data_IF_195352709580
#
_entry.id   IF_195352709580
#
_cell.length_a   1.000
_cell.length_b   1.000
_cell.length_c   1.000
_cell.angle_alpha   90.00
_cell.angle_beta   90.00
_cell.angle_gamma   90.00
#
_symmetry.space_group_name_H-M   'P 1'
#
loop_
_entity.id
_entity.type
_entity.pdbx_description
1 polymer ?
#
# COMPACT_ATOMS: atom_id res chain seq x y z
N UNK A 1 12.48 47.60 -43.77
CA UNK A 1 12.16 47.30 -42.12
C UNK A 1 12.87 46.35 -42.15
N UNK A 2 14.55 45.59 -41.63
CA UNK A 2 14.74 44.29 -41.79
C UNK A 2 14.19 43.43 -40.25
N UNK A 3 13.43 42.21 -40.61
CA UNK A 3 12.99 41.74 -39.28
C UNK A 3 14.33 41.13 -39.20
N UNK A 4 14.88 41.52 -37.61
CA UNK A 4 16.04 40.34 -36.81
C UNK A 4 15.47 39.56 -36.57
N UNK A 5 16.06 37.91 -37.02
CA UNK A 5 16.12 37.15 -37.21
C UNK A 5 16.74 36.75 -35.63
N UNK A 6 16.12 36.39 -34.67
CA UNK A 6 16.52 36.00 -33.18
C UNK A 6 17.16 34.98 -33.54
N UNK A 7 18.34 34.97 -33.46
CA UNK A 7 19.78 33.81 -33.47
C UNK A 7 19.05 32.86 -32.12
N UNK A 8 18.28 31.83 -32.60
CA UNK A 8 18.08 30.63 -31.71
C UNK A 8 19.32 30.25 -31.15
N UNK A 9 18.95 30.14 -30.17
CA UNK A 9 20.35 29.27 -29.33
C UNK A 9 20.06 27.53 -29.36
N UNK A 10 21.19 26.99 -29.76
CA UNK A 10 21.16 25.67 -30.24
C UNK A 10 20.82 25.11 -29.16
N UNK A 11 21.15 25.81 -28.28
CA UNK A 11 21.05 25.05 -26.58
C UNK A 11 19.68 24.97 -26.28
N UNK A 12 19.17 25.80 -26.18
CA UNK A 12 17.85 25.82 -26.05
C UNK A 12 16.54 25.55 -26.60
N UNK A 13 16.97 25.24 -28.34
CA UNK A 13 16.11 24.49 -29.40
C UNK A 13 16.26 22.92 -29.00
N UNK A 14 17.30 22.59 -28.13
CA UNK A 14 17.81 21.19 -27.90
C UNK A 14 16.65 20.91 -26.48
N UNK A 15 16.99 21.97 -25.54
CA UNK A 15 15.98 21.57 -24.17
C UNK A 15 14.50 21.46 -24.73
N UNK A 16 13.82 22.21 -25.83
CA UNK A 16 12.57 22.33 -25.87
C UNK A 16 12.57 21.02 -26.61
N UNK A 17 13.08 20.20 -27.43
CA UNK A 17 12.94 19.42 -28.33
C UNK A 17 12.97 18.14 -27.34
N UNK A 18 13.74 18.04 -26.30
CA UNK A 18 13.56 17.24 -25.24
C UNK A 18 12.43 16.74 -24.52
N UNK A 19 12.24 18.12 -24.07
CA UNK A 19 11.04 18.32 -23.36
C UNK A 19 9.80 17.92 -23.96
N UNK A 20 9.21 18.02 -25.51
CA UNK A 20 8.55 17.72 -26.38
C UNK A 20 8.22 16.27 -26.43
N UNK A 21 9.66 15.82 -26.36
CA UNK A 21 9.41 13.80 -26.71
C UNK A 21 9.23 13.51 -25.31
N UNK A 22 9.51 14.14 -23.90
CA UNK A 22 9.12 13.84 -22.34
C UNK A 22 7.74 13.55 -22.66
N UNK A 23 7.21 14.68 -22.98
CA UNK A 23 5.95 14.85 -23.17
C UNK A 23 4.85 14.18 -23.80
N UNK A 24 5.58 13.77 -25.21
CA UNK A 24 4.73 12.28 -25.76
C UNK A 24 4.66 10.92 -25.07
N UNK A 25 5.89 10.86 -24.37
CA UNK A 25 6.44 9.47 -23.77
C UNK A 25 5.53 9.08 -22.58
N UNK A 26 5.66 10.48 -22.10
CA UNK A 26 4.95 10.28 -21.01
C UNK A 26 3.07 10.36 -20.99
N UNK A 27 2.83 11.00 -21.95
CA UNK A 27 1.44 10.35 -22.91
C UNK A 27 0.61 9.65 -22.86
N UNK A 28 1.54 8.80 -23.70
CA UNK A 28 1.45 7.84 -23.90
C UNK A 28 1.29 6.50 -23.26
N UNK A 29 2.22 6.39 -22.31
CA UNK A 29 2.57 5.80 -21.16
C UNK A 29 1.76 5.80 -20.23
N UNK A 30 1.52 6.87 -19.64
CA UNK A 30 0.20 7.67 -19.11
C UNK A 30 -0.92 6.74 -19.28
N UNK A 31 -1.25 7.12 -20.34
CA UNK A 31 -2.50 6.77 -20.93
C UNK A 31 -2.77 5.24 -21.03
N UNK A 32 -1.44 4.64 -22.01
CA UNK A 32 -1.81 3.04 -21.30
C UNK A 32 -2.06 2.24 -20.46
N UNK A 33 -1.07 3.10 -19.14
CA UNK A 33 -1.03 2.63 -18.11
C UNK A 33 -2.28 2.69 -16.79
N UNK A 34 -3.47 4.08 -17.67
CA UNK A 34 -5.09 4.51 -17.07
C UNK A 34 -5.35 3.32 -17.71
N UNK A 35 -5.82 3.17 -18.83
CA UNK A 35 -6.41 2.16 -19.37
C UNK A 35 -6.52 0.48 -19.16
N UNK A 36 -5.16 0.39 -19.31
CA UNK A 36 -4.88 -1.17 -19.09
C UNK A 36 -4.94 -1.30 -17.48
N UNK A 37 -4.38 -0.31 -16.67
CA UNK A 37 -4.51 -0.59 -15.38
C UNK A 37 -6.07 -0.41 -14.70
N UNK A 38 -7.08 0.20 -15.50
CA UNK A 38 -8.13 0.08 -15.26
C UNK A 38 -9.06 -1.00 -15.48
N UNK A 39 -8.55 -1.82 -16.72
CA UNK A 39 -9.09 -2.99 -17.41
C UNK A 39 -8.83 -4.15 -16.60
N UNK A 40 -7.34 -3.78 -16.16
CA UNK A 40 -6.98 -5.54 -14.99
C UNK A 40 -7.64 -5.25 -13.68
N UNK A 41 -7.94 -4.10 -13.11
CA UNK A 41 -8.37 -3.73 -11.83
C UNK A 41 -9.63 -4.06 -12.07
N UNK A 42 -10.64 -4.02 -13.07
CA UNK A 42 -11.66 -4.20 -13.17
C UNK A 42 -12.17 -5.92 -13.14
N UNK A 43 -11.32 -6.38 -13.98
CA UNK A 43 -11.13 -7.96 -14.35
C UNK A 43 -11.12 -8.57 -12.92
N UNK A 44 -10.14 -8.28 -12.28
CA UNK A 44 -9.29 -9.30 -11.15
C UNK A 44 -10.07 -8.77 -9.82
N UNK A 45 -10.44 -7.16 -9.76
CA UNK A 45 -11.05 -7.07 -8.33
C UNK A 45 -13.06 -6.30 -8.60
N UNK A 46 -12.99 -6.53 -9.56
CA UNK A 46 -14.77 -5.99 -10.19
C UNK A 46 -15.76 -6.87 -8.94
N UNK A 47 -15.53 -8.36 -8.62
CA UNK A 47 -16.23 -8.78 -7.87
C UNK A 47 -15.30 -8.96 -6.02
N UNK A 48 -14.52 -8.29 -5.93
CA UNK A 48 -13.60 -8.54 -4.80
C UNK A 48 -14.75 -7.87 -4.07
N UNK A 49 -14.58 -8.78 -2.79
CA UNK A 49 -15.48 -8.43 -1.21
C UNK A 49 -15.51 -6.53 -0.87
N UNK A 50 -16.44 -6.04 -0.79
CA UNK A 50 -16.85 -4.64 -0.44
C UNK A 50 -16.87 -4.50 0.97
N UNK A 51 -17.23 -5.41 1.29
CA UNK A 51 -17.07 -5.56 3.46
C UNK A 51 -16.01 -6.71 3.81
N UNK A 52 -15.93 -6.11 4.99
CA UNK A 52 -15.13 -6.66 5.90
C UNK A 52 -15.65 -7.87 5.92
N UNK A 53 -16.82 -7.90 6.43
CA UNK A 53 -17.38 -9.09 6.56
C UNK A 53 -17.69 -10.11 5.57
N UNK A 54 -17.69 -9.58 4.51
CA UNK A 54 -17.26 -10.80 2.85
C UNK A 54 -15.75 -11.00 3.26
N UNK A 55 -14.69 -10.57 3.50
CA UNK A 55 -13.33 -10.70 3.63
C UNK A 55 -12.82 -11.53 4.94
N UNK A 56 -13.91 -12.06 5.65
CA UNK A 56 -13.27 -12.60 6.81
C UNK A 56 -12.17 -12.17 7.06
N UNK A 57 -12.12 -10.96 7.44
CA UNK A 57 -10.98 -9.88 8.14
C UNK A 57 -10.75 -10.48 9.76
N UNK A 58 -12.32 -10.81 10.39
CA UNK A 58 -11.67 -11.01 11.84
C UNK A 58 -10.94 -12.50 12.17
N UNK A 59 -10.71 -13.10 13.23
CA UNK A 59 -10.30 -14.42 13.48
C UNK A 59 -11.37 -15.02 13.25
N UNK A 60 -10.95 -16.23 13.13
CA UNK A 60 -12.35 -17.18 12.76
C UNK A 60 -12.09 -17.71 14.22
N UNK A 61 -13.13 -19.05 14.66
CA UNK A 61 -13.56 -19.56 15.53
C UNK A 61 -11.87 -20.81 15.55
N UNK A 62 -11.15 -21.51 15.07
CA UNK A 62 -10.32 -22.18 15.82
C UNK A 62 -9.00 -20.74 16.07
N UNK A 63 -8.55 -19.69 15.07
CA UNK A 63 -7.79 -18.81 15.61
C UNK A 63 -8.28 -18.42 17.24
N UNK A 64 -9.35 -18.29 17.14
CA UNK A 64 -9.65 -17.55 18.64
C UNK A 64 -9.25 -18.49 19.92
N UNK A 65 -9.60 -19.80 19.26
CA UNK A 65 -9.97 -20.71 20.09
C UNK A 65 -8.11 -21.19 20.21
N UNK A 66 -7.13 -20.88 19.65
CA UNK A 66 -5.74 -20.97 19.92
C UNK A 66 -5.32 -19.76 20.25
N UNK A 67 -6.06 -18.89 20.12
CA UNK A 67 -5.44 -17.39 21.00
C UNK A 67 -5.35 -17.94 22.52
N UNK A 68 -7.20 -18.12 22.76
CA UNK A 68 -7.52 -18.51 24.16
C UNK A 68 -6.77 -20.28 24.91
N UNK A 69 -6.43 -20.25 23.85
CA UNK A 69 -5.42 -21.58 24.79
C UNK A 69 -4.05 -21.52 24.45
N UNK A 70 -3.52 -20.49 23.80
CA UNK A 70 -2.07 -19.92 24.33
C UNK A 70 -1.92 -18.58 25.08
N UNK A 71 -3.02 -17.99 25.28
CA UNK A 71 -3.16 -17.08 26.40
C UNK A 71 -3.35 -17.83 27.71
N UNK A 72 -4.49 -19.34 27.60
CA UNK A 72 -4.47 -19.98 29.11
C UNK A 72 -2.94 -20.33 29.67
N UNK A 73 -1.91 -20.85 28.52
CA UNK A 73 -0.76 -22.04 28.57
C UNK A 73 0.35 -20.76 29.41
N UNK A 74 -0.06 -19.51 28.29
CA UNK A 74 0.96 -18.21 29.20
C UNK A 74 0.31 -18.45 31.16
N UNK A 75 -0.51 -18.00 31.42
CA UNK A 75 -0.86 -18.01 32.60
C UNK A 75 -0.58 -19.59 33.73
N UNK A 76 -0.53 -20.57 32.74
CA UNK A 76 -0.47 -21.69 33.76
C UNK A 76 1.20 -21.89 33.83
N UNK A 77 2.28 -21.39 32.63
CA UNK A 77 3.59 -21.48 33.09
C UNK A 77 3.75 -20.35 33.50
N UNK A 78 3.48 -18.85 33.42
CA UNK A 78 3.77 -17.82 34.71
C UNK A 78 3.12 -18.08 35.91
N UNK A 79 2.37 -18.91 36.76
CA UNK A 79 2.21 -19.55 37.77
C UNK A 79 2.99 -20.66 38.14
N UNK A 80 3.39 -21.61 37.75
CA UNK A 80 4.56 -22.16 37.63
C UNK A 80 5.43 -21.78 37.67
N UNK A 81 6.05 -20.83 37.15
CA UNK A 81 7.71 -20.22 37.41
C UNK A 81 7.32 -19.50 38.84
N UNK A 82 6.14 -18.75 39.08
CA UNK A 82 5.98 -18.53 40.50
C UNK A 82 6.00 -19.44 42.01
N UNK A 83 5.36 -20.41 41.32
CA UNK A 83 5.34 -21.67 42.06
C UNK A 83 7.59 -21.97 42.29
N UNK A 84 7.32 -22.10 41.40
CA UNK A 84 9.31 -22.58 41.21
C UNK A 84 10.22 -21.47 42.35
N UNK A 85 10.06 -20.05 42.20
CA UNK A 85 10.41 -19.12 42.96
C UNK A 85 10.29 -19.33 44.42
N UNK A 86 8.76 -19.41 44.84
CA UNK A 86 8.34 -20.27 46.33
C UNK A 86 9.29 -20.98 46.70
N UNK A 87 9.55 -22.28 46.11
CA UNK A 87 9.87 -23.96 46.09
C UNK A 87 11.76 -23.77 46.22
N UNK A 88 11.89 -22.92 45.45
CA UNK A 88 13.48 -22.42 45.59
C UNK A 88 13.81 -21.23 46.60
N UNK A 89 12.60 -20.58 46.99
CA UNK A 89 12.85 -19.37 48.19
C UNK A 89 14.43 -19.88 49.44
N UNK A 90 14.10 -20.97 49.51
CA UNK A 90 15.78 -21.66 50.83
C UNK A 90 17.06 -21.84 49.94
N UNK A 91 16.69 -21.81 48.75
CA UNK A 91 17.97 -22.27 47.92
C UNK A 91 18.61 -21.23 48.20
N UNK A 92 20.32 -21.53 47.62
CA UNK A 92 21.23 -20.14 47.84
C UNK A 92 21.26 -19.90 45.79
N UNK A 93 21.04 -18.55 45.72
CA UNK A 93 20.88 -18.28 43.99
C UNK A 93 22.77 -18.04 43.76
N UNK A 94 22.67 -18.14 41.97
CA UNK A 94 23.82 -17.37 41.34
C UNK A 94 23.43 -16.00 41.60
N UNK A 95 24.98 -15.35 40.58
CA UNK A 95 24.65 -13.54 40.43
C UNK A 95 23.46 -13.66 39.31
N UNK A 96 23.34 -14.78 38.53
CA UNK A 96 22.61 -14.62 37.13
C UNK A 96 21.01 -14.67 37.54
N UNK A 97 20.99 -15.02 38.50
CA UNK A 97 19.27 -14.87 39.44
C UNK A 97 18.66 -16.28 39.07
N UNK A 98 19.23 -17.16 38.93
CA UNK A 98 19.27 -18.94 39.09
C UNK A 98 19.46 -19.46 40.19
N UNK A 99 18.95 -20.73 40.55
CA UNK A 99 19.77 -21.64 41.78
C UNK A 99 20.91 -22.27 41.43
N UNK A 100 21.41 -22.38 42.33
CA UNK A 100 22.68 -22.95 43.07
C UNK A 100 22.96 -24.36 42.25
N UNK A 101 23.19 -24.97 41.27
CA UNK A 101 23.34 -26.47 40.67
C UNK A 101 24.06 -27.38 41.53
N UNK A 102 24.83 -26.89 42.70
CA UNK A 102 25.35 -27.79 43.74
C UNK A 102 24.07 -28.73 44.63
N UNK A 103 22.43 -28.32 44.38
CA UNK A 103 21.82 -29.33 44.94
C UNK A 103 21.00 -30.20 44.01
N UNK A 104 20.60 -31.15 43.75
CA UNK A 104 19.56 -32.15 42.81
C UNK A 104 18.35 -31.07 42.64
N UNK A 105 17.93 -30.26 44.06
CA UNK A 105 16.88 -29.54 43.12
C UNK A 105 17.35 -27.87 42.94
N UNK A 106 18.03 -27.60 42.66
CA UNK A 106 18.85 -26.22 42.25
C UNK A 106 18.57 -26.74 41.17
N UNK A 107 19.49 -28.07 40.25
CA UNK A 107 19.44 -28.00 39.04
C UNK A 107 18.34 -28.40 38.17
N UNK A 108 17.48 -28.90 38.98
CA UNK A 108 16.21 -29.47 38.54
C UNK A 108 15.21 -28.54 38.11
N UNK A 109 14.97 -27.30 39.32
CA UNK A 109 13.97 -26.51 38.91
C UNK A 109 14.96 -25.56 37.66
N UNK A 110 16.05 -25.32 37.88
CA UNK A 110 16.78 -24.69 36.91
C UNK A 110 16.41 -25.00 34.69
N UNK A 111 16.29 -26.54 34.92
CA UNK A 111 16.17 -27.25 34.33
C UNK A 111 14.42 -26.63 33.35
N UNK A 112 13.83 -27.14 34.02
CA UNK A 112 12.49 -27.02 34.64
C UNK A 112 12.11 -25.07 34.18
N UNK A 113 13.01 -24.29 34.48
CA UNK A 113 12.98 -22.85 34.15
C UNK A 113 12.94 -22.45 32.70
N UNK A 114 14.11 -23.07 32.32
CA UNK A 114 14.67 -23.21 30.78
C UNK A 114 13.63 -23.15 29.68
N UNK A 115 12.79 -24.58 30.42
CA UNK A 115 11.65 -25.21 29.81
C UNK A 115 11.01 -24.45 29.75
N UNK A 116 10.25 -23.77 30.76
CA UNK A 116 9.20 -23.30 30.46
C UNK A 116 9.10 -21.60 30.16
N UNK A 117 10.66 -20.93 30.38
CA UNK A 117 10.64 -19.94 29.41
C UNK A 117 11.03 -19.89 28.15
N UNK A 118 11.10 -20.77 27.21
CA UNK A 118 10.90 -21.20 26.04
C UNK A 118 9.17 -21.65 25.64
N UNK A 119 8.89 -22.05 26.45
CA UNK A 119 7.08 -22.50 26.22
C UNK A 119 6.53 -20.97 26.43
N UNK A 120 6.88 -19.97 27.52
CA UNK A 120 6.40 -18.96 27.48
C UNK A 120 6.61 -18.07 26.31
N UNK A 121 7.48 -17.88 25.54
CA UNK A 121 7.90 -17.20 24.29
C UNK A 121 7.62 -17.75 23.32
N UNK A 122 7.23 -19.14 23.02
CA UNK A 122 6.79 -19.34 21.93
C UNK A 122 5.03 -19.12 22.23
N UNK A 123 4.78 -19.37 23.09
CA UNK A 123 3.41 -18.68 23.48
C UNK A 123 2.88 -17.56 23.17
N UNK A 124 3.88 -16.66 23.60
CA UNK A 124 3.89 -15.27 23.98
C UNK A 124 3.99 -14.63 21.92
N UNK A 125 4.95 -15.51 20.83
CA UNK A 125 4.56 -15.53 19.63
C UNK A 125 3.90 -15.53 19.00
N UNK A 126 3.00 -16.88 19.16
CA UNK A 126 1.81 -17.29 18.95
C UNK A 126 0.59 -16.12 18.95
N UNK A 127 0.68 -15.45 20.80
CA UNK A 127 -0.62 -14.68 20.96
C UNK A 127 -0.19 -13.57 19.65
N UNK A 128 1.01 -12.70 19.73
CA UNK A 128 1.68 -11.79 19.07
C UNK A 128 1.32 -11.84 17.20
N UNK A 129 1.15 -13.24 16.95
CA UNK A 129 1.06 -13.38 15.19
C UNK A 129 -0.37 -13.47 15.50
N UNK A 130 -1.00 -14.17 16.27
CA UNK A 130 -2.92 -14.06 15.81
C UNK A 130 -3.68 -12.85 16.36
N UNK A 131 -2.97 -11.81 17.15
CA UNK A 131 -3.34 -10.84 16.73
C UNK A 131 -2.91 -10.04 15.95
N UNK A 132 -1.85 -9.78 15.17
CA UNK A 132 -1.25 -9.43 13.89
C UNK A 132 -2.25 -9.35 12.88
N UNK A 133 -2.48 -10.71 11.94
CA UNK A 133 -3.35 -11.56 11.42
C UNK A 133 -4.58 -10.30 10.79
N UNK A 134 -5.66 -9.75 11.84
CA UNK A 134 -6.68 -8.94 11.25
C UNK A 134 -6.44 -7.79 10.68
N UNK A 135 -5.41 -7.38 11.22
CA UNK A 135 -4.67 -5.86 10.50
C UNK A 135 -3.74 -6.44 9.91
N UNK A 136 -3.35 -7.41 9.14
CA UNK A 136 -2.36 -8.03 7.96
C UNK A 136 -3.59 -8.46 6.99
N UNK A 137 -4.75 -9.02 7.27
CA UNK A 137 -5.90 -9.51 5.81
C UNK A 137 -6.67 -8.04 6.23
N UNK A 138 -6.53 -7.59 6.39
CA UNK A 138 -7.33 -5.71 6.63
C UNK A 138 -6.60 -4.90 5.23
N UNK A 139 -5.47 -4.72 5.78
CA UNK A 139 -4.43 -4.40 4.49
C UNK A 139 -4.20 -5.31 3.27
N UNK A 140 -4.73 -6.42 3.29
CA UNK A 140 -4.48 -7.02 1.88
C UNK A 140 -5.71 -6.81 1.34
N UNK A 141 -7.01 -6.84 1.86
CA UNK A 141 -8.47 -6.62 1.53
C UNK A 141 -8.31 -5.41 1.21
N UNK A 142 -8.13 -4.29 1.81
CA UNK A 142 -7.99 -2.81 1.49
C UNK A 142 -7.08 -2.03 0.32
N UNK A 143 -5.84 -2.79 0.05
CA UNK A 143 -4.91 -2.34 -0.86
C UNK A 143 -5.51 -2.52 -2.40
N UNK A 144 -6.27 -3.19 -2.81
CA UNK A 144 -7.00 -4.28 -4.09
C UNK A 144 -8.00 -2.84 -4.19
N UNK A 145 -8.71 -2.98 -3.65
CA UNK A 145 -10.63 -1.86 -3.18
C UNK A 145 -9.96 -0.55 -3.47
N UNK A 146 -8.42 -0.08 -2.80
CA UNK A 146 -8.53 1.28 -3.24
C UNK A 146 -7.56 1.83 -4.51
N UNK A 147 -6.80 0.48 -5.33
CA UNK A 147 -6.08 0.16 -6.39
C UNK A 147 -7.56 0.69 -7.36
N UNK A 148 -8.67 -0.09 -7.34
CA UNK A 148 -9.85 -0.62 -8.37
C UNK A 148 -10.34 1.35 -8.09
N UNK A 149 -10.52 1.94 -7.08
CA UNK A 149 -10.96 3.19 -6.79
C UNK A 149 -10.22 4.24 -7.65
N UNK A 150 -8.83 4.11 -7.18
CA UNK A 150 -8.09 5.29 -7.76
C UNK A 150 -7.89 5.03 -9.32
N UNK A 151 -8.20 3.50 -9.70
CA UNK A 151 -8.04 3.66 -11.44
C UNK A 151 -9.74 4.65 -11.58
N UNK A 152 -10.84 3.78 -11.38
CA UNK A 152 -12.19 4.47 -11.69
C UNK A 152 -11.94 6.03 -12.05
N UNK A 153 -11.05 6.43 -11.27
CA UNK A 153 -11.05 8.10 -10.67
C UNK A 153 -9.72 8.36 -12.16
N UNK A 154 -9.37 7.87 -11.93
CA UNK A 154 -8.66 8.16 -13.30
C UNK A 154 -8.85 8.44 -14.60
N UNK A 155 -9.69 6.97 -14.89
CA UNK A 155 -10.42 7.47 -16.16
C UNK A 155 -11.57 8.29 -15.86
N UNK A 156 -11.92 8.67 -15.12
CA UNK A 156 -13.32 9.75 -14.60
C UNK A 156 -12.70 11.53 -15.38
N UNK A 157 -11.97 11.18 -14.71
CA UNK A 157 -10.89 12.83 -14.40
C UNK A 157 -9.84 12.69 -16.10
N UNK A 158 -9.80 11.32 -16.28
CA UNK A 158 -8.99 11.57 -18.05
C UNK A 158 -10.26 11.76 -18.97
N UNK A 159 -11.22 11.64 -19.13
CA UNK A 159 -12.51 11.58 -19.86
C UNK A 159 -12.77 12.89 -19.69
N UNK A 160 -13.47 13.29 -18.35
CA UNK A 160 -13.63 15.13 -17.68
C UNK A 160 -12.17 15.92 -18.47
N UNK A 161 -11.50 15.74 -18.06
CA UNK A 161 -10.04 16.50 -18.52
C UNK A 161 -9.86 16.51 -20.55
N UNK A 162 -9.81 15.74 -21.42
CA UNK A 162 -10.30 15.08 -22.68
C UNK A 162 -11.45 16.50 -23.24
N UNK A 163 -12.54 16.29 -22.77
CA UNK A 163 -13.86 16.67 -22.64
C UNK A 163 -13.60 18.37 -22.81
N UNK A 164 -12.77 18.82 -21.18
CA UNK A 164 -12.79 19.93 -21.21
C UNK A 164 -12.02 20.58 -22.08
N UNK A 165 -10.96 20.19 -22.48
CA UNK A 165 -9.97 20.16 -23.68
C UNK A 165 -10.37 20.88 -25.09
N UNK A 166 -11.19 19.50 -25.30
CA UNK A 166 -11.78 19.91 -27.04
C UNK A 166 -12.62 20.71 -26.89
N UNK A 167 -13.96 21.12 -25.89
CA UNK A 167 -14.41 22.09 -25.80
C UNK A 167 -14.09 23.58 -25.85
N UNK A 168 -13.00 23.66 -24.50
CA UNK A 168 -12.91 24.82 -24.23
C UNK A 168 -11.28 25.57 -25.04
N UNK A 169 -10.83 24.34 -25.22
CA UNK A 169 -9.50 24.87 -26.21
C UNK A 169 -8.68 25.37 -25.73
N UNK A 170 -7.83 25.73 -24.43
CA UNK A 170 -7.32 26.53 -23.34
C UNK A 170 -5.68 26.72 -24.08
N UNK A 171 -5.13 27.33 -24.24
CA UNK A 171 -3.48 28.06 -25.14
C UNK A 171 -3.08 26.78 -24.43
N UNK A 172 -2.36 26.27 -23.02
CA UNK A 172 -2.25 25.52 -22.89
C UNK A 172 -1.97 24.14 -24.10
N UNK A 173 -3.52 23.40 -24.23
CA UNK A 173 -3.70 22.36 -24.94
C UNK A 173 -3.29 22.38 -26.08
N UNK A 174 -3.65 23.87 -26.95
CA UNK A 174 -3.41 24.01 -28.10
C UNK A 174 -2.00 23.83 -28.30
N UNK A 175 -1.27 24.96 -27.57
CA UNK A 175 0.30 24.90 -27.71
C UNK A 175 0.79 22.88 -27.76
N UNK A 176 0.40 22.57 -26.69
CA UNK A 176 0.29 20.86 -26.25
C UNK A 176 0.49 20.04 -27.32
N UNK A 177 -0.63 20.49 -28.26
CA UNK A 177 -1.33 19.81 -29.51
C UNK A 177 -0.30 20.63 -30.62
N UNK A 178 0.21 21.60 -30.80
CA UNK A 178 0.83 21.69 -31.46
C UNK A 178 2.34 21.23 -31.93
N UNK A 179 2.80 21.19 -30.40
CA UNK A 179 3.93 20.07 -30.69
C UNK A 179 3.86 19.06 -30.57
N UNK A 180 2.96 18.48 -30.27
CA UNK A 180 2.56 16.93 -30.69
C UNK A 180 3.05 16.41 -31.92
N UNK A 181 2.09 17.24 -33.07
CA UNK A 181 1.24 17.20 -34.02
C UNK A 181 2.82 17.89 -35.13
N UNK A 182 4.01 18.88 -35.03
CA UNK A 182 4.84 19.03 -35.22
C UNK A 182 6.17 17.86 -35.02
N UNK A 183 5.93 16.59 -34.06
CA UNK A 183 6.68 15.62 -33.85
C UNK A 183 6.08 14.15 -34.57
N UNK A 184 5.28 14.23 -34.64
CA UNK A 184 4.26 13.24 -35.03
C UNK A 184 3.61 12.97 -36.00
N UNK A 185 3.38 14.09 -37.18
CA UNK A 185 2.41 14.47 -37.83
C UNK A 185 2.61 13.39 -38.83
N UNK A 186 3.82 12.79 -39.06
CA UNK A 186 3.38 11.35 -40.11
C UNK A 186 2.81 10.11 -39.46
N UNK A 187 2.47 10.19 -38.32
CA UNK A 187 1.85 8.74 -37.67
C UNK A 187 0.39 9.44 -37.00
N UNK A 188 0.17 10.33 -37.22
CA UNK A 188 -1.14 10.87 -36.51
C UNK A 188 -1.78 11.82 -37.43
N UNK A 189 -3.44 11.05 -37.07
CA UNK A 189 -4.22 12.02 -38.38
C UNK A 189 -4.04 13.61 -37.79
N UNK A 190 -4.30 14.48 -38.70
CA UNK A 190 -4.25 15.85 -38.35
C UNK A 190 -6.27 16.01 -38.12
N UNK A 191 -6.21 16.34 -36.50
CA UNK A 191 -7.85 16.31 -36.48
C UNK A 191 -7.96 17.92 -35.74
N UNK A 192 -9.13 18.50 -36.54
CA UNK A 192 -9.90 20.12 -36.19
C UNK A 192 -9.95 19.98 -34.59
N UNK A 193 -9.97 19.43 -34.18
CA UNK A 193 -9.87 19.86 -32.36
C UNK A 193 -8.58 19.02 -31.87
N UNK A 194 -8.36 20.02 -30.80
CA UNK A 194 -6.77 19.57 -30.33
C UNK A 194 -6.71 18.49 -29.24
N UNK A 195 -7.43 17.10 -29.78
CA UNK A 195 -7.13 16.27 -29.14
C UNK A 195 -6.25 15.43 -28.58
N UNK A 196 -4.84 15.41 -28.90
CA UNK A 196 -3.65 15.39 -28.64
C UNK A 196 -3.37 16.37 -27.28
N UNK A 197 -3.15 17.46 -27.60
CA UNK A 197 -2.68 18.15 -26.44
C UNK A 197 -4.32 17.68 -25.28
N UNK A 198 -5.17 17.65 -25.50
CA UNK A 198 -6.15 16.74 -24.55
C UNK A 198 -5.76 16.13 -23.39
N UNK A 199 -5.35 14.64 -24.51
CA UNK A 199 -4.86 13.63 -24.02
C UNK A 199 -3.64 14.09 -22.64
N UNK A 200 -2.74 14.51 -23.38
CA UNK A 200 -1.07 15.22 -22.93
C UNK A 200 -1.85 15.69 -21.18
N UNK A 201 -2.75 16.59 -21.31
CA UNK A 201 -3.33 17.29 -20.60
C UNK A 201 -4.23 16.23 -19.33
N UNK A 202 -5.12 15.37 -20.17
CA UNK A 202 -5.87 14.43 -19.24
C UNK A 202 -4.81 13.47 -18.65
N UNK A 203 -3.79 12.97 -19.44
CA UNK A 203 -2.28 12.31 -19.22
C UNK A 203 -2.31 12.39 -17.26
N UNK A 204 -1.94 13.82 -17.60
CA UNK A 204 -0.79 14.40 -16.30
C UNK A 204 -2.07 14.15 -15.37
N UNK A 205 -3.12 15.01 -15.17
CA UNK A 205 -4.14 15.24 -14.30
C UNK A 205 -4.60 14.17 -13.91
N UNK A 206 -4.83 13.09 -14.51
CA UNK A 206 -5.65 11.80 -14.27
C UNK A 206 -4.45 10.65 -13.75
N UNK A 207 -3.21 11.02 -13.95
CA UNK A 207 -2.28 10.33 -13.07
C UNK A 207 -1.87 10.99 -11.58
N UNK A 208 -2.17 12.24 -11.32
CA UNK A 208 -1.80 13.36 -10.12
C UNK A 208 -3.10 12.51 -9.17
N UNK A 209 -4.39 12.81 -9.98
CA UNK A 209 -5.66 12.49 -9.53
C UNK A 209 -5.64 10.68 -9.22
N UNK A 210 -4.89 9.96 -9.63
CA UNK A 210 -5.16 9.06 -9.27
C UNK A 210 -4.13 8.13 -8.20
N UNK A 211 -3.36 8.64 -8.17
CA UNK A 211 -2.15 8.38 -7.15
C UNK A 211 -2.51 9.00 -6.06
N UNK A 212 -3.34 10.78 -5.77
CA UNK A 212 -3.80 11.16 -4.65
C UNK A 212 -5.04 10.06 -4.16
N UNK A 213 -5.52 9.75 -4.82
CA UNK A 213 -7.12 8.85 -5.02
C UNK A 213 -6.51 7.53 -3.97
N UNK A 214 -5.60 7.10 -4.53
CA UNK A 214 -4.86 5.94 -3.87
C UNK A 214 -4.66 5.79 -2.83
N UNK A 215 -3.86 6.84 -2.36
CA UNK A 215 -3.11 7.39 -1.24
C UNK A 215 -3.81 8.06 0.25
N UNK A 216 -5.50 8.56 -0.47
CA UNK A 216 -6.62 8.79 0.54
C UNK A 216 -7.29 7.72 0.86
N UNK A 217 -8.04 6.97 -0.25
CA UNK A 217 -8.36 5.71 0.14
C UNK A 217 -7.78 4.86 0.81
N UNK A 218 -6.65 3.96 0.29
CA UNK A 218 -5.85 3.54 1.20
C UNK A 218 -5.82 3.62 2.88
N UNK A 219 -5.87 5.02 3.14
CA UNK A 219 -5.54 5.43 4.36
C UNK A 219 -6.90 5.29 5.27
N UNK A 220 -8.25 5.75 4.61
CA UNK A 220 -9.17 6.00 4.30
C UNK A 220 -9.89 4.63 5.02
N UNK A 221 -9.87 3.89 4.23
CA UNK A 221 -10.32 2.70 4.35
C UNK A 221 -10.05 1.78 5.37
N UNK A 222 -8.54 2.05 5.26
CA UNK A 222 -7.76 1.09 6.30
C UNK A 222 -8.01 1.66 7.65
N UNK A 223 -7.54 2.98 7.78
CA UNK A 223 -8.05 4.45 9.10
C UNK A 223 -9.58 3.33 10.12
N UNK A 224 -10.00 3.53 8.67
CA UNK A 224 -11.72 3.29 8.96
C UNK A 224 -12.20 1.85 10.03
N UNK A 225 -11.57 1.13 9.24
CA UNK A 225 -11.62 -0.53 9.49
C UNK A 225 -10.77 -0.88 10.97
N UNK A 226 -9.43 -0.42 10.89
CA UNK A 226 -9.08 -0.69 11.53
C UNK A 226 -9.11 -0.26 13.40
N UNK A 227 -10.07 0.65 13.34
CA UNK A 227 -10.49 1.37 14.40
C UNK A 227 -11.89 0.34 14.99
N UNK A 228 -12.27 -0.48 14.37
CA UNK A 228 -12.96 -1.19 13.97
C UNK A 228 -12.82 -3.02 14.37
N UNK A 229 -11.57 -2.95 14.36
CA UNK A 229 -10.90 -4.46 15.19
C UNK A 229 -11.29 -4.56 16.64
N UNK A 230 -11.51 -5.62 16.89
CA UNK A 230 -11.75 -5.68 19.00
C UNK A 230 -10.14 -5.90 19.36
N UNK A 231 -9.48 -5.14 20.19
CA UNK A 231 -8.84 -5.85 20.43
C UNK A 231 -7.44 -4.51 20.53
N UNK A 232 -7.79 -2.95 20.55
CA UNK A 232 -7.20 -1.80 20.61
C UNK A 232 -8.19 -1.08 21.27
#
# INVERSE_FOLDING_TARGET
MSRRKKKENPVALLIIWVLGLLLIIFTVLASLIIWLGWAACELLYGNHPRTPEEADILLDRSERQELANADRHIREVEARLAQIEIEGQQLRRRKDGLFHAGSNLGAQLNAEIDELVRDLSDSQAICHELLARPDERLRDWAAPLSRLIAFRWAVVVYLVCILYATLLKPVSVVHMNQIILEWLNAYLPPLSIPVYGGMALASIVASCAAGAAYLLYSRLIHGHYARQLPGR
#
